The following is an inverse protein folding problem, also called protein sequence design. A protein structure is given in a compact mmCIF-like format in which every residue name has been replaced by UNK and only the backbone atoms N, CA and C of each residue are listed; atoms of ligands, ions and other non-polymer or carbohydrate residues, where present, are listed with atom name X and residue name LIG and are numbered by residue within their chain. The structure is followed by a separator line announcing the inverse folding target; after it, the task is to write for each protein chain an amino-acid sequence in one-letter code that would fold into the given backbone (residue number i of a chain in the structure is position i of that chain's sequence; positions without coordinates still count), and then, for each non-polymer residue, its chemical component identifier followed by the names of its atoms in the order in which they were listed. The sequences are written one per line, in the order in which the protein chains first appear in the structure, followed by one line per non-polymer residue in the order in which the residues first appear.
data_IF_044649385367
#
_entry.id   IF_044649385367
#
_cell.length_a   1.000
_cell.length_b   1.000
_cell.length_c   1.000
_cell.angle_alpha   90.00
_cell.angle_beta   90.00
_cell.angle_gamma   90.00
#
_symmetry.space_group_name_H-M   'P 1'
#
loop_
_entity.id
_entity.type
_entity.pdbx_description
1 polymer ?
#
# COMPACT_ATOMS: atom_id res chain seq x y z
N UNK A 1 -8.05 18.87 -29.23
CA UNK A 1 -8.13 17.38 -28.49
C UNK A 1 -7.44 18.04 -26.92
N UNK A 2 -7.79 17.99 -26.11
CA UNK A 2 -7.53 18.08 -24.52
C UNK A 2 -7.21 16.90 -24.17
N UNK A 3 -5.68 16.46 -24.60
CA UNK A 3 -5.34 15.32 -24.01
C UNK A 3 -5.21 15.59 -22.63
N UNK A 4 -5.29 15.28 -21.14
CA UNK A 4 -4.97 15.31 -20.30
C UNK A 4 -4.14 14.60 -19.72
N UNK A 5 -2.63 14.97 -20.53
CA UNK A 5 -2.00 14.06 -19.48
C UNK A 5 -0.93 15.10 -18.44
N UNK A 6 -1.17 13.74 -17.48
CA UNK A 6 -1.24 13.95 -15.88
C UNK A 6 1.04 13.28 -16.24
N UNK A 7 1.86 14.48 -16.68
CA UNK A 7 3.32 13.97 -16.91
C UNK A 7 3.66 13.88 -15.01
N UNK A 8 4.49 12.99 -14.96
CA UNK A 8 4.85 13.21 -13.54
C UNK A 8 6.33 12.78 -13.51
N UNK A 9 7.14 14.00 -12.81
CA UNK A 9 8.63 13.61 -12.31
C UNK A 9 8.58 12.96 -10.88
N UNK A 10 8.91 11.46 -11.04
CA UNK A 10 8.71 10.72 -9.63
C UNK A 10 10.21 10.49 -9.20
N UNK A 11 10.46 10.79 -8.21
CA UNK A 11 11.75 10.59 -7.19
C UNK A 11 11.23 9.09 -6.25
N UNK A 12 11.38 7.77 -6.28
CA UNK A 12 11.02 6.88 -5.19
C UNK A 12 11.68 5.97 -5.30
N UNK A 13 12.04 5.04 -3.82
CA UNK A 13 12.77 4.18 -3.78
C UNK A 13 11.52 2.68 -3.80
N UNK A 14 12.09 1.74 -4.32
CA UNK A 14 10.70 0.44 -4.36
C UNK A 14 11.71 -0.57 -4.26
N UNK A 15 10.90 -1.84 -3.85
CA UNK A 15 11.60 -3.10 -3.60
C UNK A 15 11.16 -4.13 -4.80
N UNK A 16 12.00 -5.12 -5.30
CA UNK A 16 11.46 -5.86 -5.62
C UNK A 16 10.93 -6.77 -5.82
N UNK A 17 10.63 -7.99 -6.16
CA UNK A 17 10.25 -9.22 -5.84
C UNK A 17 11.14 -9.80 -4.97
N UNK A 18 12.52 -9.59 -5.92
CA UNK A 18 13.64 -10.69 -5.70
C UNK A 18 14.76 -9.47 -4.17
N UNK A 19 13.93 -8.63 -3.67
CA UNK A 19 14.26 -7.49 -1.80
C UNK A 19 15.24 -6.95 -2.67
N UNK A 20 15.85 -6.67 -3.94
CA UNK A 20 16.88 -5.32 -4.11
C UNK A 20 15.64 -3.90 -4.32
N UNK A 21 16.40 -2.94 -3.28
CA UNK A 21 15.94 -1.56 -3.20
C UNK A 21 16.36 -0.76 -4.69
N UNK A 22 15.64 -0.46 -5.25
CA UNK A 22 15.96 0.36 -6.64
C UNK A 22 15.00 2.03 -6.58
N UNK A 23 16.24 2.88 -6.59
CA UNK A 23 16.09 3.63 -6.90
C UNK A 23 15.10 4.47 -8.45
N UNK A 24 14.37 4.70 -8.69
CA UNK A 24 13.81 5.46 -9.75
C UNK A 24 13.98 7.11 -9.45
N UNK A 25 14.20 7.94 -10.86
CA UNK A 25 14.20 9.29 -10.99
C UNK A 25 13.76 9.58 -12.71
N UNK A 26 12.40 9.55 -12.59
CA UNK A 26 12.53 9.54 -14.23
C UNK A 26 11.12 10.67 -13.91
N UNK A 27 10.94 11.10 -15.33
CA UNK A 27 9.75 11.52 -15.84
C UNK A 27 8.28 11.27 -16.98
N UNK A 28 7.67 10.25 -16.61
CA UNK A 28 6.50 9.75 -17.28
C UNK A 28 5.30 9.96 -16.76
N UNK A 29 4.38 9.54 -17.87
CA UNK A 29 3.09 9.20 -17.97
C UNK A 29 2.63 7.75 -17.18
N UNK A 30 1.70 7.83 -16.45
CA UNK A 30 1.55 6.24 -16.03
C UNK A 30 0.60 5.51 -17.08
N UNK A 31 -0.37 6.74 -18.01
CA UNK A 31 -1.01 5.47 -18.24
C UNK A 31 -1.28 6.65 -19.59
N UNK A 32 -1.28 6.28 -20.92
CA UNK A 32 -1.93 6.72 -21.53
C UNK A 32 -3.86 6.22 -21.76
N UNK A 33 -4.47 7.13 -22.53
CA UNK A 33 -5.88 6.87 -23.13
C UNK A 33 -5.93 6.66 -24.59
N UNK A 34 -6.26 5.84 -25.07
CA UNK A 34 -7.13 5.77 -26.22
C UNK A 34 -8.23 5.07 -26.45
N UNK A 35 -9.35 6.01 -26.87
CA UNK A 35 -10.69 6.40 -26.59
C UNK A 35 -11.09 5.47 -28.18
N UNK A 36 -12.82 4.80 -28.01
CA UNK A 36 -13.03 4.13 -28.47
C UNK A 36 -13.19 5.07 -30.27
N UNK A 37 -12.98 3.93 -31.47
CA UNK A 37 -12.70 4.38 -32.33
C UNK A 37 -11.23 5.16 -32.96
N UNK A 38 -10.57 5.21 -32.00
CA UNK A 38 -8.92 5.44 -32.33
C UNK A 38 -8.22 4.35 -32.86
N UNK A 39 -6.53 4.08 -33.48
CA UNK A 39 -5.52 3.06 -33.42
C UNK A 39 -5.19 2.65 -31.94
N UNK A 40 -5.12 1.42 -32.16
CA UNK A 40 -4.40 0.89 -30.97
C UNK A 40 -2.81 0.71 -31.85
N UNK A 41 -2.01 0.59 -30.35
CA UNK A 41 -0.25 0.39 -31.03
C UNK A 41 -0.33 -0.69 -32.32
N UNK A 42 -1.80 -1.64 -32.05
CA UNK A 42 -0.90 -2.87 -33.12
C UNK A 42 -1.71 -2.64 -34.03
N UNK A 43 -2.22 -1.27 -34.51
CA UNK A 43 -3.04 -1.10 -35.74
C UNK A 43 -4.58 -1.49 -35.85
N UNK A 44 -4.94 -2.00 -34.89
CA UNK A 44 -6.62 -2.42 -34.91
C UNK A 44 -7.27 -0.76 -34.34
N UNK A 45 -8.81 -0.99 -34.59
CA UNK A 45 -9.49 0.11 -34.34
C UNK A 45 -9.84 -0.33 -33.03
N UNK A 46 -9.71 0.93 -31.96
CA UNK A 46 -10.31 0.48 -30.59
C UNK A 46 -11.62 0.44 -30.16
N UNK A 47 -12.52 -0.75 -29.74
CA UNK A 47 -13.78 -0.65 -29.39
C UNK A 47 -14.30 -0.34 -28.41
N UNK A 48 -13.02 -0.35 -27.51
CA UNK A 48 -13.70 0.41 -26.18
C UNK A 48 -12.52 1.68 -26.02
N UNK A 49 -13.02 2.00 -24.49
CA UNK A 49 -11.69 2.96 -23.81
C UNK A 49 -10.49 1.56 -23.74
N UNK A 50 -9.17 2.44 -23.38
CA UNK A 50 -8.15 1.43 -23.29
C UNK A 50 -7.53 2.67 -22.46
N UNK A 51 -6.91 1.83 -21.37
CA UNK A 51 -6.06 2.58 -20.16
C UNK A 51 -4.58 1.91 -20.62
N UNK A 52 -3.59 2.37 -21.46
CA UNK A 52 -2.22 2.01 -21.55
C UNK A 52 -1.22 2.15 -20.87
N UNK A 53 -0.89 1.77 -19.56
CA UNK A 53 0.08 1.43 -19.03
C UNK A 53 1.36 1.42 -19.59
N UNK A 54 2.23 2.71 -18.88
CA UNK A 54 3.53 2.81 -19.74
C UNK A 54 4.91 1.82 -19.32
N UNK A 55 5.65 1.44 -20.38
CA UNK A 55 6.42 0.20 -19.97
C UNK A 55 7.40 0.74 -18.65
N UNK A 56 7.35 1.57 -17.81
CA UNK A 56 8.27 2.13 -16.95
C UNK A 56 7.37 1.58 -15.85
N UNK A 57 6.17 1.82 -15.55
CA UNK A 57 5.35 1.62 -14.72
C UNK A 57 5.05 0.16 -14.74
N UNK A 58 4.37 -0.41 -15.76
CA UNK A 58 4.33 -1.24 -15.74
C UNK A 58 5.77 -2.29 -15.14
N UNK A 59 6.58 -2.43 -15.43
CA UNK A 59 8.02 -2.68 -14.68
C UNK A 59 8.01 -2.67 -13.29
N UNK A 60 7.63 -1.36 -12.59
CA UNK A 60 7.82 -1.06 -11.08
C UNK A 60 6.19 -2.12 -10.77
N UNK A 61 5.08 -2.29 -11.55
CA UNK A 61 4.25 -2.83 -11.13
C UNK A 61 4.35 -4.46 -10.93
N UNK A 62 4.83 -5.01 -12.02
CA UNK A 62 5.66 -6.10 -12.11
C UNK A 62 6.74 -6.42 -10.87
N UNK A 63 7.34 -5.51 -10.96
CA UNK A 63 8.43 -6.01 -9.82
C UNK A 63 8.35 -5.73 -8.37
N UNK A 64 7.22 -4.89 -7.74
CA UNK A 64 6.56 -4.46 -6.55
C UNK A 64 6.03 -5.94 -5.94
N UNK A 65 6.05 -6.43 -4.63
CA UNK A 65 5.69 -6.83 -3.14
C UNK A 65 3.56 -6.69 -3.75
N UNK A 66 3.23 -8.06 -3.64
CA UNK A 66 1.79 -7.80 -3.16
C UNK A 66 1.70 -7.48 -1.81
N UNK A 67 0.82 -6.72 -1.99
CA UNK A 67 0.52 -6.37 -0.20
C UNK A 67 -1.34 -7.09 -0.56
N UNK A 68 -1.68 -8.13 0.43
CA UNK A 68 -2.49 -8.97 0.27
C UNK A 68 -3.28 -7.59 1.15
N UNK A 69 -4.99 -7.81 0.30
CA UNK A 69 -5.98 -6.50 1.22
C UNK A 69 -7.03 -7.70 0.92
N UNK A 70 -7.75 -7.45 1.76
CA UNK A 70 -9.13 -7.94 1.66
C UNK A 70 -9.70 -7.64 0.71
N UNK A 71 -10.19 -7.12 -0.79
CA UNK A 71 -11.07 -7.11 -1.30
C UNK A 71 -12.54 -6.45 -1.35
N UNK A 72 -13.25 -7.34 -0.74
CA UNK A 72 -14.68 -7.57 -0.43
C UNK A 72 -15.12 -6.44 1.20
N UNK A 73 -13.63 -6.58 1.83
CA UNK A 73 -13.84 -5.97 2.82
C UNK A 73 -13.60 -4.32 2.64
N UNK A 74 -12.34 -3.91 1.65
CA UNK A 74 -11.92 -2.98 1.33
C UNK A 74 -13.48 -1.86 0.45
N UNK A 75 -13.89 -2.94 -0.53
CA UNK A 75 -15.14 -2.03 -1.24
C UNK A 75 -16.33 -1.55 -0.25
N UNK A 76 -16.77 -2.40 1.12
CA UNK A 76 -17.66 -2.53 1.97
C UNK A 76 -17.44 -1.12 2.80
N UNK A 77 -16.57 -0.25 2.45
CA UNK A 77 -15.56 0.60 3.63
C UNK A 77 -16.07 2.10 2.79
N UNK A 78 -16.45 2.88 3.93
CA UNK A 78 -16.55 4.77 3.09
C UNK A 78 -14.97 4.92 2.58
N UNK A 79 -14.81 5.96 1.32
CA UNK A 79 -13.86 5.89 0.84
C UNK A 79 -12.57 6.73 1.82
N UNK A 80 -12.81 7.13 2.95
CA UNK A 80 -11.76 7.69 3.91
C UNK A 80 -11.43 6.50 4.82
N UNK A 81 -12.10 5.34 4.71
CA UNK A 81 -11.74 4.38 5.89
C UNK A 81 -10.65 3.00 4.64
N UNK A 82 -11.56 3.38 3.42
CA UNK A 82 -10.88 2.62 3.06
C UNK A 82 -8.94 3.03 2.60
N UNK A 83 -8.90 4.08 2.24
CA UNK A 83 -7.13 4.72 2.55
C UNK A 83 -6.71 4.25 3.95
N UNK A 84 -7.52 4.47 5.23
CA UNK A 84 -6.97 4.55 6.27
C UNK A 84 -6.52 2.55 6.28
N UNK A 85 -7.27 1.89 5.98
CA UNK A 85 -7.48 0.22 5.96
C UNK A 85 -6.19 -0.20 4.86
N UNK A 86 -5.70 0.93 3.51
CA UNK A 86 -4.98 0.28 3.24
C UNK A 86 -3.43 0.76 3.19
N UNK A 87 -3.52 2.11 4.37
CA UNK A 87 -2.52 2.77 4.70
C UNK A 87 -1.72 1.53 6.14
N UNK A 88 -2.21 1.44 6.84
CA UNK A 88 -2.44 0.93 8.04
C UNK A 88 -2.49 -1.03 8.08
N UNK A 89 -3.19 -1.49 7.46
CA UNK A 89 -2.75 -3.52 7.06
C UNK A 89 -1.45 -3.70 7.25
N UNK A 90 -0.12 -2.95 6.89
CA UNK A 90 0.87 -3.78 6.40
C UNK A 90 1.46 -3.63 7.90
N UNK A 91 1.24 -2.56 8.49
CA UNK A 91 1.52 -2.56 10.19
C UNK A 91 0.75 -3.82 10.61
N UNK A 92 -0.80 -3.67 10.93
CA UNK A 92 -1.59 -4.49 11.41
C UNK A 92 -0.80 -6.15 11.05
N UNK A 93 -0.54 -6.62 10.04
CA UNK A 93 -0.24 -7.71 9.74
C UNK A 93 1.66 -8.06 9.92
N UNK A 94 2.10 -6.73 9.98
CA UNK A 94 3.78 -7.00 11.45
C UNK A 94 3.17 -6.95 12.67
N UNK A 95 2.56 -6.37 13.34
CA UNK A 95 2.18 -6.33 14.23
C UNK A 95 1.61 -7.93 14.63
N UNK A 96 0.84 -8.65 13.81
CA UNK A 96 0.41 -9.87 14.28
C UNK A 96 1.73 -10.95 13.93
N UNK A 97 2.56 -10.96 12.58
CA UNK A 97 3.51 -11.50 12.82
C UNK A 97 4.69 -11.61 13.56
N UNK A 98 4.84 -10.64 14.47
CA UNK A 98 6.02 -10.50 15.51
C UNK A 98 5.05 -10.56 16.71
N UNK A 99 4.06 -10.87 17.04
CA UNK A 99 3.29 -10.91 17.74
C UNK A 99 3.54 -9.56 18.60
N UNK A 100 3.33 -8.49 17.87
CA UNK A 100 3.57 -7.42 19.18
C UNK A 100 1.91 -6.99 19.44
N UNK A 101 1.46 -6.50 20.70
CA UNK A 101 0.28 -6.16 21.25
C UNK A 101 -0.42 -4.94 20.26
N UNK A 102 0.29 -4.23 20.01
CA UNK A 102 -0.71 -3.30 18.70
C UNK A 102 0.55 -3.32 17.47
N UNK A 103 -0.24 -2.12 16.20
CA UNK A 103 0.46 -2.02 15.35
C UNK A 103 0.43 -0.03 15.60
N UNK A 104 1.23 0.32 14.95
CA UNK A 104 1.55 2.02 15.26
C UNK A 104 1.54 2.82 13.78
N UNK A 105 0.68 3.86 14.50
CA UNK A 105 0.49 4.94 12.98
C UNK A 105 0.42 6.44 13.44
N UNK A 106 1.49 7.18 13.08
CA UNK A 106 1.14 8.50 12.92
C UNK A 106 0.27 9.18 12.58
N UNK A 107 -0.89 10.01 13.27
CA UNK A 107 -1.74 11.05 12.45
C UNK A 107 -1.36 11.67 11.39
N UNK A 108 -0.06 12.41 11.80
CA UNK A 108 -0.09 13.56 10.44
C UNK A 108 0.46 12.38 8.93
N UNK A 109 1.01 10.94 9.47
CA UNK A 109 1.20 10.49 8.38
C UNK A 109 0.12 9.75 7.83
N UNK A 110 -1.03 9.91 8.05
CA UNK A 110 -1.86 9.29 7.39
C UNK A 110 -2.98 10.19 7.18
N UNK A 111 -2.79 11.66 7.47
CA UNK A 111 -3.27 12.54 6.48
C UNK A 111 -2.53 13.12 5.29
N UNK A 112 -1.13 13.24 5.64
CA UNK A 112 -0.46 13.31 4.64
C UNK A 112 -0.86 12.08 3.39
N UNK A 113 -0.75 10.76 3.80
CA UNK A 113 -1.45 9.73 2.45
C UNK A 113 -2.47 9.80 2.17
N UNK A 114 -3.26 10.15 3.11
CA UNK A 114 -4.60 9.89 2.76
C UNK A 114 -4.89 11.39 1.99
N UNK A 115 -4.79 12.32 2.24
CA UNK A 115 -5.51 13.55 1.80
C UNK A 115 -6.06 13.86 2.38
N UNK A 116 -6.11 13.95 3.50
CA UNK A 116 -7.06 13.85 4.85
C UNK A 116 -6.64 15.64 5.68
N UNK A 117 -7.15 16.57 5.41
CA UNK A 117 -6.94 17.83 6.62
C UNK A 117 -6.56 17.05 8.12
N UNK A 118 -5.07 17.87 8.11
CA UNK A 118 -4.97 17.71 9.76
C UNK A 118 -5.35 18.84 10.43
N UNK A 119 -5.73 18.18 11.32
CA UNK A 119 -5.81 19.07 12.86
C UNK A 119 -4.76 18.84 14.11
N UNK A 120 -4.65 20.09 14.68
CA UNK A 120 -3.43 20.07 15.64
C UNK A 120 -4.35 20.15 17.10
N UNK A 121 -5.75 20.28 17.07
CA UNK A 121 -6.41 20.44 18.05
C UNK A 121 -6.94 19.07 18.59
N UNK A 122 -6.31 18.10 19.47
CA UNK A 122 -7.11 17.01 19.91
C UNK A 122 -8.43 16.56 19.65
N UNK A 123 -9.38 17.43 20.83
CA UNK A 123 -11.03 17.50 19.96
C UNK A 123 -11.39 16.63 18.27
N UNK A 124 -10.60 18.06 17.71
CA UNK A 124 -10.64 17.54 16.03
C UNK A 124 -10.07 16.91 15.54
N UNK A 125 -9.07 16.17 16.08
CA UNK A 125 -8.22 15.02 15.64
C UNK A 125 -8.93 13.89 15.58
N UNK A 126 -9.52 13.47 16.98
CA UNK A 126 -9.96 12.37 17.77
C UNK A 126 -11.69 12.41 17.19
N UNK A 127 -12.49 13.55 16.56
CA UNK A 127 -13.50 13.04 15.70
C UNK A 127 -13.24 12.71 14.64
N UNK A 128 -12.20 13.18 14.05
CA UNK A 128 -11.73 12.89 12.63
C UNK A 128 -11.61 11.30 12.62
N UNK A 129 -10.63 10.91 13.71
CA UNK A 129 -10.21 9.52 13.59
C UNK A 129 -11.14 8.86 13.93
N UNK A 130 -12.07 9.33 14.97
CA UNK A 130 -13.21 8.14 15.06
C UNK A 130 -14.06 7.81 13.94
N UNK A 131 -14.17 8.53 13.17
CA UNK A 131 -15.37 8.24 11.85
C UNK A 131 -14.87 7.48 10.92
N UNK A 132 -13.27 7.52 10.70
CA UNK A 132 -12.95 6.77 9.84
C UNK A 132 -12.29 5.25 10.48
N UNK A 133 -12.00 5.42 12.05
CA UNK A 133 -11.79 3.69 12.66
C UNK A 133 -12.97 2.82 13.21
N UNK A 134 -14.26 3.82 13.06
CA UNK A 134 -15.68 3.44 13.53
C UNK A 134 -16.27 2.01 12.47
N UNK A 135 -15.84 2.34 11.68
CA UNK A 135 -16.30 0.87 10.26
C UNK A 135 -15.20 -0.09 10.87
N UNK A 136 -13.91 0.09 11.05
CA UNK A 136 -12.85 -1.15 11.27
C UNK A 136 -13.47 -1.73 13.00
N UNK A 137 -13.53 -1.09 13.51
CA UNK A 137 -14.19 -1.24 15.14
C UNK A 137 -15.55 -2.40 14.96
N UNK A 138 -16.38 -2.10 14.34
CA UNK A 138 -17.19 -2.74 14.05
C UNK A 138 -17.48 -3.62 13.44
N UNK A 139 -16.28 -4.00 12.43
CA UNK A 139 -16.20 -5.48 11.63
C UNK A 139 -15.64 -5.74 12.64
N UNK A 140 -14.94 -5.81 13.25
CA UNK A 140 -13.92 -6.90 13.82
C UNK A 140 -12.24 -6.59 13.39
N UNK A 141 -12.19 -5.68 12.49
CA UNK A 141 -10.90 -5.65 12.22
C UNK A 141 -9.94 -5.34 13.11
N UNK A 142 -10.54 -4.36 14.12
CA UNK A 142 -9.43 -3.11 15.03
C UNK A 142 -10.77 -3.87 16.39
N UNK A 143 -9.54 -4.32 17.61
CA UNK A 143 -10.14 -4.88 18.77
C UNK A 143 -10.14 -3.50 19.48
N UNK A 144 -9.25 -2.75 19.41
CA UNK A 144 -9.18 -1.71 19.95
C UNK A 144 -7.78 -0.57 19.79
N UNK A 145 -8.18 0.49 20.12
CA UNK A 145 -7.18 1.46 19.68
C UNK A 145 -6.88 2.74 20.55
N UNK A 146 -6.04 2.83 21.21
CA UNK A 146 -5.62 3.90 21.82
C UNK A 146 -4.72 5.04 21.62
N UNK A 147 -4.35 6.18 21.72
CA UNK A 147 -4.30 6.85 21.10
C UNK A 147 -2.93 8.18 22.64
N UNK A 148 -1.58 8.17 21.80
CA UNK A 148 -0.89 8.86 22.45
C UNK A 148 0.22 10.31 22.05
N UNK A 149 0.22 11.15 22.72
CA UNK A 149 0.27 12.36 22.62
C UNK A 149 1.67 12.44 22.00
N UNK A 150 2.15 12.76 20.79
CA UNK A 150 3.67 13.18 20.64
C UNK A 150 4.00 14.62 19.62
N UNK A 151 5.09 14.54 19.57
CA UNK A 151 5.19 15.88 18.23
C UNK A 151 5.89 15.44 17.19
N UNK A 152 5.78 16.02 15.73
CA UNK A 152 5.96 15.88 14.62
C UNK A 152 7.63 15.82 14.65
N UNK A 153 8.07 15.89 13.23
CA UNK A 153 9.36 16.15 12.73
C UNK A 153 9.68 17.84 13.11
N UNK A 154 8.85 18.47 13.24
CA UNK A 154 8.61 20.39 13.26
C UNK A 154 8.41 20.59 14.79
N UNK A 155 8.23 19.82 16.04
CA UNK A 155 8.17 20.21 17.00
C UNK A 155 5.91 20.24 17.05
N UNK A 156 5.47 20.27 16.03
CA UNK A 156 3.73 20.65 16.23
C UNK A 156 3.22 19.34 16.75
N UNK A 157 2.08 19.38 17.01
CA UNK A 157 1.56 18.11 18.05
C UNK A 157 0.99 17.30 16.78
N UNK A 158 0.93 16.11 17.58
CA UNK A 158 0.69 14.91 16.92
C UNK A 158 0.09 13.81 17.79
N UNK A 159 -0.42 12.28 17.13
CA UNK A 159 -0.24 11.74 18.00
C UNK A 159 0.10 10.40 17.06
N UNK A 160 0.70 9.11 18.41
CA UNK A 160 0.63 7.81 17.60
C UNK A 160 -0.70 7.39 18.09
N UNK A 161 -1.71 6.77 16.29
CA UNK A 161 -2.74 5.49 16.98
C UNK A 161 -2.22 4.45 17.09
N UNK A 162 -2.34 3.64 17.79
CA UNK A 162 -1.53 1.98 18.36
C UNK A 162 -2.66 1.57 17.85
N UNK A 163 -2.66 0.57 17.17
CA UNK A 163 -3.88 -0.45 16.83
C UNK A 163 -4.45 -1.82 17.19
N UNK A 164 -4.61 -2.52 18.22
CA UNK A 164 -4.75 -3.57 18.32
C UNK A 164 -5.46 -4.31 17.47
N UNK A 165 -4.76 -5.58 16.79
CA UNK A 165 -5.59 -6.36 15.52
C UNK A 165 -6.97 -7.19 16.19
N UNK A 166 -7.67 -7.42 15.56
CA UNK A 166 -9.12 -7.86 15.93
C UNK A 166 -9.17 -9.30 15.45
N UNK A 167 -10.44 -10.29 15.02
CA UNK A 167 -10.55 -11.35 14.89
C UNK A 167 -10.17 -11.30 12.99
N UNK A 168 -11.05 -10.12 13.10
CA UNK A 168 -11.16 -10.23 11.55
C UNK A 168 -9.59 -9.88 10.74
N UNK A 169 -8.65 -9.40 11.56
CA UNK A 169 -7.40 -9.04 10.40
C UNK A 169 -6.37 -10.65 11.01
N UNK A 170 -6.41 -10.97 12.12
CA UNK A 170 -6.04 -12.29 12.42
C UNK A 170 -6.83 -13.63 11.36
N UNK A 171 -7.65 -13.47 11.25
CA UNK A 171 -8.23 -14.65 10.22
C UNK A 171 -7.64 -13.88 8.86
N UNK A 172 -7.87 -12.29 8.15
CA UNK A 172 -7.48 -12.45 7.14
C UNK A 172 -5.89 -12.48 7.06
N UNK A 173 -5.44 -12.18 8.08
CA UNK A 173 -3.86 -12.69 7.89
C UNK A 173 -3.40 -14.26 8.14
N UNK A 174 -3.91 -15.02 8.54
CA UNK A 174 -4.09 -16.50 8.30
C UNK A 174 -4.49 -17.05 7.09
N UNK A 175 -5.42 -16.36 6.67
CA UNK A 175 -5.68 -16.57 4.97
C UNK A 175 -4.38 -16.10 3.76
N UNK A 176 -3.82 -14.90 4.17
CA UNK A 176 -3.07 -14.71 3.38
C UNK A 176 -1.32 -15.74 3.33
N UNK A 177 -1.37 -15.62 4.39
CA UNK A 177 -0.25 -15.97 4.88
C UNK A 177 -0.21 -17.94 4.95
N UNK A 178 -0.71 -18.60 5.75
CA UNK A 178 -0.96 -20.21 5.55
C UNK A 178 -0.91 -20.88 4.36
N UNK A 179 -1.72 -20.11 3.63
CA UNK A 179 -1.55 -20.35 2.15
C UNK A 179 -0.69 -20.00 1.17
N UNK A 180 0.21 -21.18 0.88
CA UNK A 180 1.21 -20.37 0.00
C UNK A 180 0.67 -20.66 -1.63
N UNK A 181 -0.21 -20.81 -1.97
CA UNK A 181 -1.63 -20.79 -2.82
C UNK A 181 -2.05 -19.77 -3.23
N UNK A 182 -1.94 -18.89 -2.41
CA UNK A 182 -3.10 -17.39 -2.34
C UNK A 182 -2.70 -16.74 -3.29
N UNK A 183 -1.68 -16.71 -3.49
CA UNK A 183 -0.86 -15.77 -4.24
C UNK A 183 -1.42 -16.28 -5.72
N UNK A 184 -2.23 -15.22 -6.74
CA UNK A 184 -2.22 -15.54 -8.32
C UNK A 184 -0.79 -15.44 -8.85
N UNK A 185 -0.30 -16.80 -9.13
CA UNK A 185 0.82 -17.00 -9.81
C UNK A 185 0.20 -15.90 -11.06
N UNK A 186 1.22 -15.07 -11.45
CA UNK A 186 1.11 -14.08 -12.74
C UNK A 186 1.26 -15.35 -13.80
N UNK A 187 0.38 -15.63 -14.57
CA UNK A 187 0.39 -16.25 -15.43
C UNK A 187 0.78 -15.35 -16.72
N UNK A 188 1.83 -14.93 -17.19
CA UNK A 188 1.92 -14.58 -18.26
C UNK A 188 3.52 -15.24 -18.63
N UNK A 189 2.95 -15.87 -19.58
CA UNK A 189 4.25 -16.29 -20.86
C UNK A 189 5.56 -15.44 -20.52
N UNK A 190 6.18 -15.28 -20.03
CA UNK A 190 7.32 -14.59 -20.16
C UNK A 190 8.40 -15.57 -21.72
N UNK A 191 8.73 -14.63 -22.72
CA UNK A 191 9.67 -15.64 -23.75
C UNK A 191 11.03 -15.16 -22.93
N UNK A 192 11.56 -16.42 -22.74
CA UNK A 192 12.58 -16.68 -22.70
C UNK A 192 14.09 -15.46 -22.36
N UNK A 193 14.30 -14.81 -21.82
CA UNK A 193 16.38 -14.22 -21.96
C UNK A 193 16.89 -15.72 -21.01
N UNK A 194 17.75 -15.78 -21.09
CA UNK A 194 18.58 -16.95 -21.28
C UNK A 194 19.13 -17.38 -19.61
N UNK A 195 19.52 -17.98 -19.01
CA UNK A 195 19.68 -18.66 -17.78
C UNK A 195 21.22 -18.28 -17.86
N UNK A 196 21.92 -17.86 -16.68
CA UNK A 196 22.92 -18.05 -16.05
C UNK A 196 22.87 -17.03 -14.96
N UNK A 197 23.85 -18.12 -13.60
CA UNK A 197 23.73 -17.80 -12.38
C UNK A 197 22.66 -16.94 -11.10
N UNK A 198 22.00 -18.12 -10.71
CA UNK A 198 21.45 -17.89 -9.48
C UNK A 198 21.96 -19.37 -8.84
N UNK A 199 22.92 -19.44 -8.14
CA UNK A 199 23.33 -19.79 -6.80
C UNK A 199 22.59 -19.43 -5.71
N UNK A 200 22.13 -20.45 -4.90
CA UNK A 200 21.05 -20.15 -3.76
C UNK A 200 21.56 -18.72 -2.65
N UNK A 201 20.64 -18.00 -2.01
CA UNK A 201 20.66 -17.29 -0.93
C UNK A 201 19.23 -17.22 -0.27
N UNK A 202 18.11 -17.48 0.61
CA UNK A 202 17.08 -17.04 1.17
C UNK A 202 17.33 -15.96 2.10
N UNK A 203 17.18 -14.84 2.06
CA UNK A 203 17.04 -13.39 2.87
C UNK A 203 16.25 -12.77 2.12
N UNK A 204 14.89 -13.32 2.22
CA UNK A 204 13.06 -12.93 1.53
C UNK A 204 12.47 -12.17 3.18
N UNK A 205 12.57 -12.51 3.90
CA UNK A 205 11.59 -12.85 5.01
C UNK A 205 11.73 -11.99 6.51
N UNK A 206 13.37 -11.34 6.66
CA UNK A 206 14.02 -10.36 7.42
C UNK A 206 13.44 -9.10 7.05
N UNK A 207 13.83 -8.66 5.86
CA UNK A 207 14.00 -7.25 5.38
C UNK A 207 13.16 -6.35 5.30
N UNK A 208 12.10 -6.89 4.50
CA UNK A 208 10.19 -5.88 4.24
C UNK A 208 9.72 -5.69 6.08
N UNK A 209 9.94 -6.76 7.19
CA UNK A 209 9.75 -6.29 8.35
C UNK A 209 10.63 -4.88 9.03
N UNK A 210 12.09 -5.27 8.41
CA UNK A 210 13.40 -4.57 9.17
C UNK A 210 12.61 -3.16 8.90
N UNK A 211 12.06 -2.83 7.47
CA UNK A 211 11.82 -1.28 7.36
C UNK A 211 10.63 -0.96 7.92
N UNK A 212 9.40 -2.51 8.08
CA UNK A 212 8.24 -1.96 9.42
C UNK A 212 8.69 -1.49 10.62
N UNK A 213 9.68 -2.20 10.76
CA UNK A 213 10.62 -1.81 12.64
C UNK A 213 11.30 -0.51 12.25
N UNK A 214 12.33 -0.32 10.91
CA UNK A 214 12.35 1.31 10.79
C UNK A 214 11.57 2.36 11.06
N UNK A 215 10.68 2.26 10.72
CA UNK A 215 9.58 3.33 11.27
C UNK A 215 9.15 3.47 12.22
N UNK A 216 9.25 2.43 12.71
CA UNK A 216 9.37 2.29 14.98
C UNK A 216 10.54 2.65 15.60
N UNK A 217 11.73 2.95 15.02
CA UNK A 217 12.92 2.96 16.16
C UNK A 217 13.29 4.98 15.50
N UNK A 218 12.61 5.36 14.89
CA UNK A 218 12.76 7.04 14.64
C UNK A 218 12.31 7.96 15.89
N UNK A 219 13.23 7.75 17.00
CA UNK A 219 13.26 8.51 17.96
C UNK A 219 13.82 9.58 17.95
#
# INVERSE_FOLDING_TARGET
MQNASAFITAKFSYRTVSGLERNLEAGFNRYSVIFTGERLPDGREADAVYVLLSDIFLEILNSVGTRPLDYDYLKALPPSSQRFYELVSPQVFAALKYNLSSAKYLYSDWCIYSGTKRYYEWDKAKKQLYKVLKPHKDSGYIASVSFESTADSKGEKDWVISLVPGTKAEGEFERFFSNKEAFPKSSRSSKKVSDEALEELPIQETLFWDLAMAGLESK
#
